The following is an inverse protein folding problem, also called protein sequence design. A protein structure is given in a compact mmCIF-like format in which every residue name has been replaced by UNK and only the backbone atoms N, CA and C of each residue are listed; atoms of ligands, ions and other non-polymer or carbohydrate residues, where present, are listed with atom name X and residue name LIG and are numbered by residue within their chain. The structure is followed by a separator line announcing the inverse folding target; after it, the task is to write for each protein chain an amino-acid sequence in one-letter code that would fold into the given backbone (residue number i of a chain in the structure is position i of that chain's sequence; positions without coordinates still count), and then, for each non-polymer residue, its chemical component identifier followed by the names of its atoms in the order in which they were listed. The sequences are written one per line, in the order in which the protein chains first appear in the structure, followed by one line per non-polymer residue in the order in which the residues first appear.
data_IF_203219481098
#
_entry.id   IF_203219481098
#
_cell.length_a   1.000
_cell.length_b   1.000
_cell.length_c   1.000
_cell.angle_alpha   90.00
_cell.angle_beta   90.00
_cell.angle_gamma   90.00
#
_symmetry.space_group_name_H-M   'P 1'
#
loop_
_entity.id
_entity.type
_entity.pdbx_description
1 polymer ?
#
# COMPACT_ATOMS: atom_id res chain seq x y z
N UNK A 1 9.34 11.13 -19.53
CA UNK A 1 8.06 9.95 -19.29
C UNK A 1 8.20 9.67 -17.82
N UNK A 2 7.38 9.56 -16.93
CA UNK A 2 7.63 8.72 -16.09
C UNK A 2 6.40 7.23 -16.46
N UNK A 3 7.62 6.93 -16.09
CA UNK A 3 6.80 5.45 -16.90
C UNK A 3 6.80 4.08 -16.51
N UNK A 4 5.05 4.10 -15.91
CA UNK A 4 4.53 3.32 -14.90
C UNK A 4 4.58 2.09 -15.45
N UNK A 5 5.63 0.84 -14.74
CA UNK A 5 5.61 -0.48 -15.03
C UNK A 5 4.89 -1.10 -14.39
N UNK A 6 3.64 -2.21 -14.56
CA UNK A 6 3.54 -3.26 -13.59
C UNK A 6 4.10 -4.76 -13.51
N UNK A 7 4.81 -4.56 -12.57
CA UNK A 7 6.15 -5.46 -12.38
C UNK A 7 5.59 -7.04 -11.61
N UNK A 8 5.32 -7.84 -12.20
CA UNK A 8 5.40 -9.12 -11.45
C UNK A 8 6.78 -9.70 -11.40
N UNK A 9 7.32 -9.78 -10.33
CA UNK A 9 8.07 -11.17 -10.37
C UNK A 9 8.08 -12.37 -11.03
N UNK A 10 8.27 -13.07 -11.55
CA UNK A 10 8.59 -14.25 -12.41
C UNK A 10 7.81 -15.44 -11.08
N UNK A 11 6.49 -15.09 -10.42
CA UNK A 11 6.50 -16.28 -9.68
C UNK A 11 5.82 -17.30 -10.68
N UNK A 12 6.32 -18.66 -10.33
CA UNK A 12 5.70 -20.11 -10.73
C UNK A 12 4.38 -20.21 -9.84
N UNK A 13 3.34 -19.85 -11.13
CA UNK A 13 1.91 -19.88 -10.23
C UNK A 13 1.93 -21.66 -10.11
N UNK A 14 2.17 -21.88 -9.09
CA UNK A 14 1.16 -23.07 -9.23
C UNK A 14 -0.21 -22.93 -8.81
N UNK A 15 -0.73 -23.67 -10.10
CA UNK A 15 -1.89 -23.06 -10.84
C UNK A 15 -3.14 -23.95 -10.29
N UNK A 16 -2.95 -23.82 -8.64
CA UNK A 16 -4.41 -24.86 -8.30
C UNK A 16 -5.47 -23.84 -8.33
N UNK A 17 -5.87 -23.98 -9.18
CA UNK A 17 -7.43 -23.68 -10.14
C UNK A 17 -8.37 -23.24 -9.28
N UNK A 18 -8.40 -24.04 -8.21
CA UNK A 18 -10.06 -23.83 -7.06
C UNK A 18 -9.68 -22.42 -5.90
N UNK A 19 -10.82 -21.82 -5.90
CA UNK A 19 -11.34 -21.00 -5.28
C UNK A 19 -11.00 -21.39 -3.80
N UNK A 20 -10.13 -20.83 -2.59
CA UNK A 20 -9.50 -21.85 -1.30
C UNK A 20 -11.41 -22.12 -0.55
N UNK A 21 -11.74 -23.62 -0.60
CA UNK A 21 -12.94 -23.69 0.31
C UNK A 21 -12.51 -22.98 1.96
N UNK A 22 -13.24 -22.25 2.22
CA UNK A 22 -13.02 -21.58 4.02
C UNK A 22 -14.37 -22.53 4.97
N UNK A 23 -13.54 -22.25 5.43
CA UNK A 23 -14.18 -22.80 6.87
C UNK A 23 -15.02 -21.92 7.56
N UNK A 24 -16.55 -22.17 7.79
CA UNK A 24 -17.78 -21.30 7.90
C UNK A 24 -17.27 -20.15 9.21
N UNK A 25 -17.51 -18.96 8.58
CA UNK A 25 -17.02 -17.69 9.22
C UNK A 25 -15.96 -17.58 9.32
N UNK A 26 -14.96 -17.72 9.14
CA UNK A 26 -13.43 -17.08 8.79
C UNK A 26 -13.42 -16.69 7.65
N UNK A 27 -13.25 -15.83 7.60
CA UNK A 27 -13.27 -14.15 6.00
C UNK A 27 -11.62 -13.23 6.76
N UNK A 28 -11.16 -13.16 5.69
CA UNK A 28 -10.05 -12.12 5.32
C UNK A 28 -10.76 -11.00 4.62
N UNK A 29 -10.48 -9.55 5.09
CA UNK A 29 -10.93 -8.38 4.27
C UNK A 29 -9.53 -7.73 3.99
N UNK A 30 -9.32 -7.53 2.49
CA UNK A 30 -8.24 -6.21 2.59
C UNK A 30 -9.12 -5.18 2.38
N UNK A 31 -9.17 -3.64 2.86
CA UNK A 31 -9.47 -3.19 2.33
C UNK A 31 -8.36 -1.99 1.97
N UNK A 32 -9.06 -0.65 1.06
CA UNK A 32 -7.95 -0.16 0.55
C UNK A 32 -8.47 1.20 -0.05
N UNK A 33 -7.77 1.94 0.46
CA UNK A 33 -8.18 3.21 0.17
C UNK A 33 -7.53 3.87 -0.97
N UNK A 34 -8.00 4.35 -2.12
CA UNK A 34 -6.98 4.73 -3.69
C UNK A 34 -6.85 6.20 -3.19
N UNK A 35 -5.64 6.68 -3.50
CA UNK A 35 -5.54 8.02 -4.18
C UNK A 35 -5.77 8.64 -5.31
N UNK A 36 -6.07 7.65 -5.98
CA UNK A 36 -6.36 8.26 -7.82
C UNK A 36 -4.90 9.18 -8.27
N UNK A 37 -3.32 8.65 -7.90
CA UNK A 37 -2.80 9.57 -7.87
C UNK A 37 -2.57 9.84 -9.32
N UNK A 38 -2.42 10.39 -10.42
CA UNK A 38 -1.54 10.74 -11.91
C UNK A 38 -0.41 9.97 -12.07
N UNK A 39 -0.20 9.35 -12.84
CA UNK A 39 0.87 8.24 -12.64
C UNK A 39 1.56 8.84 -14.09
N UNK A 40 0.82 9.79 -14.62
CA UNK A 40 1.06 10.14 -17.00
C UNK A 40 2.77 10.86 -17.11
N UNK A 41 2.95 11.66 -16.08
CA UNK A 41 4.30 11.72 -15.46
C UNK A 41 4.75 12.54 -14.24
N UNK A 42 5.90 12.78 -13.79
CA UNK A 42 6.46 12.90 -12.59
C UNK A 42 5.53 14.48 -12.31
N UNK A 43 5.35 15.31 -13.24
CA UNK A 43 4.90 16.60 -12.84
C UNK A 43 3.72 16.55 -12.11
N UNK A 44 2.71 15.50 -12.92
CA UNK A 44 1.48 15.16 -12.48
C UNK A 44 1.14 14.22 -11.28
N UNK A 45 2.38 13.45 -11.33
CA UNK A 45 2.36 12.64 -9.88
C UNK A 45 2.00 13.59 -8.59
N UNK A 46 3.87 14.74 -8.94
CA UNK A 46 3.74 15.57 -7.78
C UNK A 46 2.76 15.99 -7.44
N UNK A 47 2.23 16.84 -8.44
CA UNK A 47 0.69 17.41 -8.01
C UNK A 47 -0.08 16.76 -7.60
N UNK A 48 -0.35 15.39 -7.96
CA UNK A 48 -1.65 14.77 -7.40
C UNK A 48 -1.78 13.88 -5.92
N UNK A 49 0.02 13.98 -5.53
CA UNK A 49 0.15 13.77 -4.39
C UNK A 49 0.00 14.81 -3.37
N UNK A 50 0.41 15.87 -3.96
CA UNK A 50 0.46 17.49 -3.17
C UNK A 50 -1.29 17.09 -2.78
N UNK A 51 -2.39 16.90 -3.74
CA UNK A 51 -3.27 17.24 -3.83
C UNK A 51 -3.92 16.26 -2.75
N UNK A 52 -3.49 14.97 -2.80
CA UNK A 52 -3.98 13.63 -2.05
C UNK A 52 -2.90 13.37 -1.36
N UNK A 53 -2.44 13.57 -0.43
CA UNK A 53 -0.89 13.08 -0.10
C UNK A 53 -1.12 11.77 1.04
N UNK A 54 -2.13 11.23 1.49
CA UNK A 54 -2.90 10.11 1.79
C UNK A 54 -3.62 9.03 0.78
N UNK A 55 -3.38 7.56 0.98
CA UNK A 55 -3.79 6.59 0.82
C UNK A 55 -3.36 5.50 1.60
N UNK A 56 -3.97 4.55 1.90
CA UNK A 56 -4.06 3.70 3.10
C UNK A 56 -4.86 1.97 2.69
N UNK A 57 -3.92 0.95 3.17
CA UNK A 57 -4.58 -0.11 3.07
C UNK A 57 -4.24 -0.73 4.53
N UNK A 58 -5.27 -1.72 4.46
CA UNK A 58 -5.61 -2.61 6.05
C UNK A 58 -6.42 -3.42 5.81
N UNK A 59 -6.59 -4.65 7.13
CA UNK A 59 -6.83 -5.88 7.04
C UNK A 59 -8.05 -5.76 7.94
N UNK A 60 -9.16 -6.77 7.75
CA UNK A 60 -9.78 -7.37 8.91
C UNK A 60 -9.84 -8.68 9.09
N UNK A 61 -9.61 -9.58 9.90
CA UNK A 61 -9.37 -11.04 10.00
C UNK A 61 -10.81 -11.44 10.82
N UNK A 62 -11.72 -11.78 10.31
CA UNK A 62 -12.57 -12.28 10.88
C UNK A 62 -12.70 -13.77 11.34
N UNK A 63 -13.75 -13.83 12.34
CA UNK A 63 -13.11 -15.88 13.18
C UNK A 63 -14.88 -15.57 13.35
N UNK A 64 -15.65 -16.92 13.68
CA UNK A 64 -17.13 -17.18 14.32
C UNK A 64 -17.23 -16.40 15.56
N UNK A 65 -16.26 -15.83 15.94
CA UNK A 65 -16.49 -14.71 17.71
C UNK A 65 -16.01 -13.94 17.64
N UNK A 66 -14.96 -13.44 16.75
CA UNK A 66 -14.13 -12.20 16.90
C UNK A 66 -13.95 -11.42 15.25
N UNK A 67 -13.30 -10.24 15.61
CA UNK A 67 -13.64 -9.47 14.09
C UNK A 67 -12.61 -8.34 14.58
N UNK A 68 -10.95 -8.82 13.65
CA UNK A 68 -9.83 -7.70 14.79
C UNK A 68 -9.78 -6.93 12.87
N UNK A 69 -10.05 -5.56 13.46
CA UNK A 69 -9.53 -4.76 12.23
C UNK A 69 -8.35 -4.08 12.66
N UNK A 70 -7.13 -4.17 11.71
CA UNK A 70 -5.19 -3.44 11.95
C UNK A 70 -5.11 -3.37 10.70
N UNK A 71 -4.03 -2.72 11.36
CA UNK A 71 -3.35 -1.72 9.52
C UNK A 71 -1.82 -1.57 10.54
N UNK A 72 -0.72 -1.08 8.90
CA UNK A 72 0.74 -0.84 9.37
C UNK A 72 0.19 0.89 8.94
N UNK A 73 0.91 1.65 9.94
CA UNK A 73 0.96 2.99 9.68
C UNK A 73 1.84 3.89 10.36
N UNK A 74 2.07 4.81 9.22
CA UNK A 74 3.59 5.91 9.96
C UNK A 74 3.47 7.38 8.71
N UNK A 75 4.62 7.56 8.63
CA UNK A 75 4.37 8.64 8.13
C UNK A 75 3.49 9.57 9.07
N UNK A 76 3.47 9.82 9.83
CA UNK A 76 2.84 10.82 10.67
C UNK A 76 3.35 12.10 10.98
N UNK A 77 4.92 12.13 10.92
CA UNK A 77 5.67 13.71 10.48
C UNK A 77 6.20 13.81 12.03
N UNK A 78 5.65 12.82 12.87
CA UNK A 78 6.35 12.51 14.71
C UNK A 78 8.06 12.26 14.76
N UNK A 79 8.41 11.41 14.20
CA UNK A 79 10.14 11.50 14.10
C UNK A 79 11.06 12.46 13.11
N UNK A 80 10.16 12.92 11.68
CA UNK A 80 10.95 13.34 10.79
C UNK A 80 9.90 14.36 10.08
N UNK A 81 9.77 15.40 8.97
CA UNK A 81 9.08 15.40 8.29
C UNK A 81 8.68 14.62 7.03
N UNK A 82 7.48 14.21 6.91
CA UNK A 82 6.31 13.74 6.21
C UNK A 82 7.22 13.56 4.64
N UNK A 83 7.02 12.44 3.76
CA UNK A 83 8.18 12.09 2.79
C UNK A 83 7.26 13.32 1.97
N UNK A 84 6.73 13.82 1.50
CA UNK A 84 6.30 14.99 0.56
C UNK A 84 6.94 16.59 1.16
N UNK A 85 6.52 16.44 2.78
CA UNK A 85 7.61 17.82 3.04
C UNK A 85 8.66 17.35 3.10
N UNK A 86 9.50 16.46 3.65
CA UNK A 86 11.00 16.19 3.61
C UNK A 86 11.51 16.36 2.66
N UNK A 87 11.21 15.77 1.28
CA UNK A 87 11.72 16.07 -0.41
C UNK A 87 11.42 17.81 -0.48
N UNK A 88 10.22 18.65 -0.17
CA UNK A 88 10.32 19.76 -0.55
C UNK A 88 11.52 20.71 0.42
N UNK A 89 11.65 20.50 1.73
CA UNK A 89 12.43 20.49 2.54
C UNK A 89 14.08 20.53 2.04
N UNK A 90 14.21 19.39 1.26
CA UNK A 90 15.41 19.00 0.71
C UNK A 90 15.42 20.22 -0.56
N UNK A 91 14.64 20.55 -1.29
CA UNK A 91 14.40 20.89 -2.53
C UNK A 91 14.84 22.74 -2.04
N UNK A 92 14.35 23.30 -1.13
CA UNK A 92 14.50 24.45 -0.17
C UNK A 92 15.60 24.67 0.22
N UNK A 93 16.40 23.78 0.90
CA UNK A 93 17.79 23.73 1.11
C UNK A 93 19.02 23.66 0.27
N UNK A 94 18.66 23.28 -1.01
CA UNK A 94 19.44 23.09 -2.35
C UNK A 94 19.79 22.33 -2.18
N UNK A 95 19.44 20.82 -1.52
CA UNK A 95 19.66 19.22 -1.96
C UNK A 95 19.95 19.11 -2.86
N UNK A 96 21.18 18.75 -3.68
CA UNK A 96 21.21 17.92 -4.93
C UNK A 96 20.68 16.88 -5.44
N UNK A 97 20.28 15.99 -4.07
CA UNK A 97 19.32 14.84 -4.23
C UNK A 97 18.00 14.92 -3.16
N UNK A 98 17.23 15.59 -3.49
CA UNK A 98 16.15 15.84 -2.50
C UNK A 98 15.13 14.70 -2.80
N UNK A 99 14.51 13.89 -3.88
CA UNK A 99 14.20 12.93 -3.78
C UNK A 99 14.36 11.54 -3.11
N UNK A 100 16.12 11.72 -2.74
CA UNK A 100 16.51 10.31 -2.03
C UNK A 100 15.69 10.07 -0.73
N UNK A 101 15.25 11.63 -0.30
CA UNK A 101 14.12 11.63 1.04
C UNK A 101 13.01 10.49 0.59
N UNK A 102 12.94 9.69 -0.14
CA UNK A 102 11.77 9.16 -0.33
C UNK A 102 12.43 7.22 -0.05
N UNK A 103 13.46 7.15 -0.20
CA UNK A 103 14.12 6.14 -0.09
C UNK A 103 14.65 6.15 1.70
N UNK A 104 14.55 7.08 2.22
CA UNK A 104 14.38 6.67 4.31
C UNK A 104 13.41 5.95 4.87
N UNK A 105 13.70 5.32 5.49
CA UNK A 105 12.76 4.66 6.74
C UNK A 105 12.44 5.74 7.79
N UNK A 106 11.42 5.85 8.01
CA UNK A 106 10.58 6.90 9.57
C UNK A 106 10.81 6.10 10.74
N UNK A 107 11.35 6.07 11.80
CA UNK A 107 10.67 5.53 13.16
C UNK A 107 9.43 5.72 13.78
N UNK A 108 8.63 6.10 12.58
CA UNK A 108 7.18 6.34 13.32
C UNK A 108 5.91 5.68 13.00
N UNK A 109 6.41 4.55 12.23
CA UNK A 109 5.61 3.32 12.06
C UNK A 109 5.06 2.70 13.76
N UNK A 110 3.86 2.20 13.09
CA UNK A 110 2.82 1.43 14.20
C UNK A 110 1.79 0.39 13.98
N UNK A 111 1.58 -0.59 14.31
CA UNK A 111 0.28 -1.10 14.33
C UNK A 111 -0.92 -0.52 14.72
N UNK A 112 -1.58 -0.23 13.64
CA UNK A 112 -3.24 0.50 13.58
C UNK A 112 -3.66 -0.86 13.97
N UNK A 113 -4.52 -0.36 15.27
CA UNK A 113 -5.66 -1.50 15.84
C UNK A 113 -7.53 -0.47 15.41
N UNK A 114 -8.13 -0.91 15.05
CA UNK A 114 -9.08 -0.65 14.52
C UNK A 114 -9.35 0.43 13.32
N UNK A 115 -10.33 0.85 13.29
CA UNK A 115 -10.97 1.63 12.19
C UNK A 115 -10.21 3.02 11.68
N UNK A 116 -9.81 3.26 10.82
CA UNK A 116 -8.65 4.78 10.27
C UNK A 116 -9.86 5.45 10.10
N UNK A 117 -9.83 7.12 10.12
CA UNK A 117 -10.90 8.31 10.03
C UNK A 117 -11.57 8.02 8.75
N UNK A 118 -11.00 7.59 7.94
CA UNK A 118 -11.46 7.07 6.27
C UNK A 118 -12.29 6.28 5.66
N UNK A 119 -13.15 6.22 4.83
CA UNK A 119 -13.69 5.18 4.53
C UNK A 119 -12.84 4.78 3.26
N UNK A 120 -12.96 3.20 3.36
CA UNK A 120 -12.18 2.54 1.61
C UNK A 120 -12.89 2.76 0.54
N UNK A 121 -12.10 2.88 -0.53
CA UNK A 121 -12.83 3.09 -1.55
C UNK A 121 -13.08 1.44 -2.15
N UNK A 122 -12.58 0.73 -1.62
CA UNK A 122 -13.11 -0.70 -2.04
C UNK A 122 -12.32 -1.42 -0.91
N UNK A 123 -13.27 -2.48 -0.45
CA UNK A 123 -13.05 -3.66 0.32
C UNK A 123 -13.44 -5.15 -0.74
N UNK A 124 -12.48 -5.84 -0.44
CA UNK A 124 -12.28 -7.01 -0.90
C UNK A 124 -12.19 -7.96 0.04
N UNK A 125 -13.20 -9.37 -0.27
CA UNK A 125 -13.36 -10.12 0.71
C UNK A 125 -13.12 -11.48 0.25
N UNK A 126 -12.41 -12.64 0.79
CA UNK A 126 -12.18 -14.13 0.50
C UNK A 126 -12.37 -14.66 1.96
N UNK A 127 -13.14 -16.24 1.78
CA UNK A 127 -13.09 -17.10 2.98
C UNK A 127 -11.83 -17.64 3.14
N UNK A 128 -11.50 -17.97 4.42
CA UNK A 128 -10.25 -18.55 4.85
C UNK A 128 -10.00 -19.75 5.73
N UNK A 129 -9.32 -20.78 5.86
CA UNK A 129 -9.78 -21.73 6.50
C UNK A 129 -9.15 -21.32 8.28
N UNK A 130 -9.48 -21.70 9.31
CA UNK A 130 -9.28 -21.38 10.57
C UNK A 130 -7.58 -21.79 10.62
N UNK A 131 -6.96 -22.57 9.65
CA UNK A 131 -5.36 -22.50 9.72
C UNK A 131 -5.05 -21.33 9.25
N UNK A 132 -4.85 -20.65 8.33
CA UNK A 132 -4.66 -19.61 7.56
C UNK A 132 -5.03 -17.98 8.57
N UNK A 133 -6.16 -18.54 9.30
CA UNK A 133 -6.65 -17.49 10.05
C UNK A 133 -5.63 -17.07 11.27
N UNK A 134 -5.37 -18.83 11.61
CA UNK A 134 -4.35 -18.63 13.38
C UNK A 134 -2.82 -18.19 12.37
N UNK A 135 -2.58 -18.61 11.06
CA UNK A 135 -0.99 -17.91 10.53
C UNK A 135 -0.79 -16.45 10.43
N UNK A 136 -2.00 -15.66 9.67
CA UNK A 136 -2.35 -14.60 9.64
C UNK A 136 -2.16 -13.96 10.80
N UNK A 137 -2.91 -14.27 12.18
CA UNK A 137 -2.81 -13.51 13.64
C UNK A 137 -2.02 -13.23 13.62
N UNK A 138 -1.01 -14.73 13.75
CA UNK A 138 0.35 -14.87 14.51
C UNK A 138 1.36 -14.22 13.70
N UNK A 139 1.22 -13.74 12.25
CA UNK A 139 2.68 -12.78 11.51
C UNK A 139 1.78 -11.49 12.07
N UNK A 140 0.59 -11.00 11.87
CA UNK A 140 0.10 -9.69 12.33
C UNK A 140 0.71 -9.22 13.80
N UNK A 141 0.77 -10.45 14.78
CA UNK A 141 1.21 -9.77 16.28
C UNK A 141 2.99 -10.40 16.30
N UNK A 142 3.30 -10.50 15.36
CA UNK A 142 4.90 -10.68 15.39
C UNK A 142 5.57 -9.85 14.91
N UNK A 143 4.44 -8.70 13.78
CA UNK A 143 5.30 -8.18 12.97
C UNK A 143 5.86 -7.00 13.46
N UNK A 144 7.09 -6.36 13.77
CA UNK A 144 7.45 -4.88 13.81
C UNK A 144 7.16 -3.92 12.95
N UNK A 145 6.34 -3.13 14.13
CA UNK A 145 5.53 -2.07 13.30
C UNK A 145 6.14 -0.60 13.22
N UNK A 146 7.47 -0.63 14.43
CA UNK A 146 8.19 0.97 14.46
C UNK A 146 9.27 1.20 13.43
N UNK A 147 8.70 0.90 12.04
CA UNK A 147 9.39 1.68 11.19
C UNK A 147 8.60 1.46 9.78
N UNK A 148 8.64 2.22 9.27
CA UNK A 148 7.52 2.86 7.69
C UNK A 148 8.24 3.98 6.65
N UNK A 149 8.18 3.29 5.55
CA UNK A 149 9.20 3.63 4.08
C UNK A 149 8.25 3.42 3.09
N UNK A 150 8.73 4.67 2.10
CA UNK A 150 7.53 4.36 0.88
C UNK A 150 8.22 2.90 0.44
N UNK A 151 9.39 2.75 -0.28
CA UNK A 151 9.63 2.11 -1.04
C UNK A 151 9.50 0.55 -0.61
N UNK A 152 9.60 0.37 1.08
CA UNK A 152 9.48 -0.85 2.11
C UNK A 152 8.68 -0.66 3.75
N UNK A 153 8.09 -1.71 3.77
CA UNK A 153 7.31 -1.58 5.09
C UNK A 153 6.15 -0.22 4.90
N UNK A 154 5.27 -0.28 4.47
CA UNK A 154 4.20 0.69 4.28
C UNK A 154 2.86 -0.63 4.42
N UNK A 155 2.08 0.04 4.46
CA UNK A 155 0.80 -0.37 4.81
C UNK A 155 0.52 -1.25 3.37
N UNK A 156 0.92 -1.31 2.29
CA UNK A 156 0.49 -2.14 1.51
C UNK A 156 1.69 -3.16 1.36
N UNK A 157 2.59 -3.11 1.61
CA UNK A 157 3.46 -4.45 2.14
C UNK A 157 3.07 -5.40 2.55
N UNK A 158 2.86 -4.34 4.04
CA UNK A 158 1.97 -5.40 5.14
C UNK A 158 0.54 -6.65 4.27
N UNK A 159 -0.11 -5.60 3.50
CA UNK A 159 -1.42 -6.16 3.04
C UNK A 159 -0.99 -7.39 2.11
N UNK A 160 0.17 -7.44 1.39
CA UNK A 160 0.75 -7.87 0.40
C UNK A 160 1.33 -9.34 1.09
N UNK A 161 1.85 -8.88 1.98
CA UNK A 161 2.49 -10.04 2.87
C UNK A 161 1.50 -11.27 3.55
N UNK A 162 0.56 -10.09 4.18
CA UNK A 162 -1.01 -11.31 4.68
C UNK A 162 -1.78 -11.81 3.67
N UNK A 163 -1.77 -11.19 2.76
CA UNK A 163 -2.93 -12.01 0.95
C UNK A 163 -1.47 -12.79 0.98
N UNK A 164 -0.38 -13.26 0.70
CA UNK A 164 0.59 -14.05 0.98
C UNK A 164 0.00 -15.78 1.44
N UNK A 165 -0.17 -15.31 2.85
CA UNK A 165 -0.47 -16.23 3.70
C UNK A 165 -1.58 -16.79 3.49
N UNK A 166 -2.69 -16.08 3.45
CA UNK A 166 -3.78 -16.60 2.42
C UNK A 166 -4.02 -16.76 1.13
N UNK A 167 -3.11 -17.67 0.88
CA UNK A 167 -2.72 -17.92 -0.75
C UNK A 167 -3.13 -17.17 -1.73
N UNK A 168 -3.31 -15.60 -1.62
CA UNK A 168 -3.52 -14.60 -2.59
C UNK A 168 -1.66 -14.15 -2.60
N UNK A 169 -1.64 -14.14 -4.11
CA UNK A 169 -0.32 -13.19 -4.26
C UNK A 169 -0.35 -11.93 -5.08
N UNK A 170 -0.62 -10.75 -4.37
CA UNK A 170 -0.34 -9.86 -4.88
C UNK A 170 0.93 -9.13 -5.19
N UNK A 171 1.48 -9.52 -6.22
CA UNK A 171 3.07 -8.70 -6.84
C UNK A 171 2.97 -7.83 -7.35
N UNK A 172 1.58 -6.90 -7.54
CA UNK A 172 2.14 -6.03 -8.24
C UNK A 172 3.23 -4.30 -7.41
N UNK A 173 4.03 -3.86 -8.31
CA UNK A 173 4.73 -3.01 -7.78
C UNK A 173 4.55 -1.71 -8.72
N UNK A 174 4.54 -0.60 -8.24
CA UNK A 174 5.06 0.50 -8.99
C UNK A 174 6.49 0.92 -9.52
N UNK A 175 6.91 0.91 -10.76
CA UNK A 175 8.46 1.39 -11.11
C UNK A 175 7.93 2.77 -11.89
N UNK A 176 8.60 3.87 -10.92
CA UNK A 176 8.66 5.37 -11.07
C UNK A 176 9.97 5.37 -11.50
N UNK A 177 9.96 5.57 -12.98
CA UNK A 177 11.32 6.51 -13.21
C UNK A 177 11.29 8.32 -13.16
N UNK A 178 12.31 8.95 -12.29
CA UNK A 178 12.60 10.07 -11.93
C UNK A 178 13.37 10.38 -13.26
N UNK A 179 12.98 11.75 -13.79
CA UNK A 179 13.79 12.92 -14.52
C UNK A 179 14.64 13.41 -13.37
N UNK A 180 15.35 14.17 -13.96
CA UNK A 180 16.46 14.14 -13.10
C UNK A 180 16.23 15.97 -12.68
N UNK A 181 15.23 16.62 -13.33
CA UNK A 181 14.49 17.89 -13.15
C UNK A 181 13.34 17.49 -13.49
N UNK A 182 12.20 18.13 -12.41
CA UNK A 182 10.51 17.70 -12.24
C UNK A 182 10.26 19.45 -12.04
N UNK A 183 8.85 19.51 -12.51
CA UNK A 183 8.33 20.92 -11.85
C UNK A 183 7.63 20.22 -10.99
N UNK A 184 8.17 21.12 -9.67
CA UNK A 184 8.05 21.39 -8.27
C UNK A 184 6.94 22.37 -8.11
N UNK A 185 5.45 22.56 -7.93
CA UNK A 185 5.03 23.85 -7.21
C UNK A 185 5.58 25.09 -8.41
N UNK A 186 5.46 24.69 -9.70
CA UNK A 186 5.14 25.66 -10.72
C UNK A 186 6.28 25.90 -11.72
N UNK A 187 7.19 25.32 -11.44
CA UNK A 187 8.78 25.32 -11.17
C UNK A 187 9.96 24.35 -11.36
N UNK A 188 10.86 24.63 -12.84
CA UNK A 188 11.53 22.94 -12.64
C UNK A 188 12.47 23.10 -11.65
N UNK A 189 13.03 21.80 -11.18
CA UNK A 189 13.80 21.80 -9.71
C UNK A 189 14.50 20.37 -10.47
N UNK A 190 15.64 20.69 -10.07
CA UNK A 190 16.55 18.98 -9.90
C UNK A 190 16.19 18.40 -8.34
N UNK A 191 15.94 17.31 -8.89
CA UNK A 191 15.56 16.32 -8.06
C UNK A 191 16.63 14.98 -7.61
N UNK A 192 17.62 14.84 -8.50
CA UNK A 192 18.58 14.06 -8.65
C UNK A 192 19.78 14.50 -8.66
N UNK A 193 20.99 14.30 -8.57
CA UNK A 193 22.10 14.05 -9.25
C UNK A 193 22.41 12.90 -9.21
N UNK A 194 22.47 12.09 -8.42
CA UNK A 194 22.81 10.52 -8.36
C UNK A 194 21.87 9.85 -8.56
N UNK A 195 22.20 9.01 -10.33
CA UNK A 195 21.49 7.79 -10.64
C UNK A 195 20.80 7.17 -9.82
N UNK A 196 21.32 6.26 -8.98
CA UNK A 196 20.75 5.74 -7.82
C UNK A 196 19.14 5.89 -7.48
N UNK A 197 19.12 6.52 -7.37
CA UNK A 197 17.58 7.93 -7.30
C UNK A 197 16.89 8.21 -8.47
N UNK A 198 17.18 7.44 -9.50
CA UNK A 198 16.27 7.45 -10.87
C UNK A 198 15.20 6.88 -10.40
N UNK A 199 14.86 5.43 -10.17
CA UNK A 199 13.88 3.73 -10.26
C UNK A 199 13.38 4.60 -8.90
N UNK A 200 12.09 4.69 -8.60
CA UNK A 200 11.69 4.43 -7.66
C UNK A 200 10.60 3.18 -7.19
N UNK A 201 11.06 1.81 -6.75
CA UNK A 201 10.06 0.82 -7.05
C UNK A 201 9.39 0.91 -5.18
N UNK A 202 7.77 0.85 -5.36
CA UNK A 202 7.23 0.77 -3.94
C UNK A 202 5.95 -0.14 -4.66
N UNK A 203 4.85 -0.74 -3.44
CA UNK A 203 3.62 -1.35 -2.88
C UNK A 203 2.82 -0.12 -3.08
N UNK A 204 1.92 0.49 -3.55
CA UNK A 204 0.90 1.43 -4.03
C UNK A 204 -0.67 1.19 -3.66
N UNK A 205 -1.21 2.07 -3.14
CA UNK A 205 -2.77 1.53 -2.88
C UNK A 205 -3.83 1.08 -4.24
N UNK A 206 -2.83 2.05 -5.02
CA UNK A 206 -4.06 2.63 -6.61
C UNK A 206 -3.68 1.40 -7.26
N UNK A 207 -2.42 0.58 -6.64
CA UNK A 207 -2.07 -0.51 -8.11
C UNK A 207 -2.91 -1.36 -7.26
N UNK A 208 -2.72 -2.14 -5.51
CA UNK A 208 -3.55 -2.83 -4.90
C UNK A 208 -5.00 -2.82 -5.74
N UNK A 209 -5.75 -1.60 -5.53
CA UNK A 209 -7.24 -1.26 -6.12
C UNK A 209 -7.41 -1.81 -6.90
N UNK A 210 -6.38 -1.64 -7.79
CA UNK A 210 -6.96 -2.53 -9.11
C UNK A 210 -6.70 -4.09 -9.40
N UNK A 211 -5.89 -4.47 -8.66
CA UNK A 211 -5.18 -6.02 -8.75
C UNK A 211 -6.71 -6.79 -7.57
N UNK A 212 -7.15 -6.15 -6.40
CA UNK A 212 -8.40 -6.50 -5.69
C UNK A 212 -9.76 -6.80 -6.52
N UNK A 213 -9.92 -5.39 -7.27
CA UNK A 213 -10.96 -5.18 -8.11
C UNK A 213 -11.26 -6.44 -9.36
N UNK A 214 -9.54 -6.44 -9.86
CA UNK A 214 -9.17 -7.72 -10.30
C UNK A 214 -9.73 -9.11 -10.09
N UNK A 215 -9.29 -9.46 -9.29
CA UNK A 215 -9.44 -10.74 -8.05
C UNK A 215 -11.14 -11.04 -8.21
N UNK A 216 -11.75 -9.62 -7.87
CA UNK A 216 -12.71 -9.97 -7.82
C UNK A 216 -13.66 -10.42 -8.61
N UNK A 217 -13.19 -9.52 -9.81
CA UNK A 217 -14.24 -9.84 -11.48
C UNK A 217 -13.74 -11.29 -11.71
N UNK A 218 -12.36 -11.68 -11.14
CA UNK A 218 -11.91 -13.40 -11.85
C UNK A 218 -12.65 -14.14 -11.16
N UNK A 219 -13.70 -14.13 -10.26
CA UNK A 219 -14.99 -14.94 -8.71
C UNK A 219 -13.60 -15.19 -8.14
N UNK A 220 -12.62 -14.10 -7.27
CA UNK A 220 -11.25 -14.98 -6.74
C UNK A 220 -11.76 -14.15 -5.54
N UNK A 221 -12.29 -14.27 -4.36
CA UNK A 221 -13.36 -13.63 -3.21
C UNK A 221 -14.31 -12.77 -4.58
N UNK A 222 -14.92 -11.85 -3.64
CA UNK A 222 -16.18 -10.63 -3.84
C UNK A 222 -15.92 -9.24 -2.88
N UNK A 223 -16.35 -8.30 -3.62
CA UNK A 223 -16.73 -7.11 -3.26
C UNK A 223 -17.52 -7.01 -2.17
N UNK A 224 -17.19 -6.36 -1.21
CA UNK A 224 -17.41 -6.24 0.47
C UNK A 224 -17.68 -4.69 0.74
N UNK A 225 -17.47 -4.02 -0.69
CA UNK A 225 -17.30 -2.36 -0.26
C UNK A 225 -18.98 -1.90 0.81
N UNK A 226 -20.05 -2.35 0.03
CA UNK A 226 -21.34 -1.73 0.63
C UNK A 226 -21.72 -2.70 1.89
N UNK A 227 -20.99 -3.70 2.49
CA UNK A 227 -21.48 -4.48 3.58
C UNK A 227 -20.15 -3.60 4.56
N UNK A 228 -19.36 -3.28 4.49
CA UNK A 228 -18.35 -3.01 5.36
C UNK A 228 -19.08 -0.81 5.37
N UNK A 229 -18.83 -0.29 4.43
CA UNK A 229 -19.90 0.75 4.76
C UNK A 229 -21.25 0.85 5.39
N UNK A 230 -22.39 -0.52 5.58
CA UNK A 230 -23.47 -0.34 6.17
C UNK A 230 -22.98 -0.43 7.63
N UNK A 231 -21.63 -1.42 7.94
CA UNK A 231 -21.28 -1.84 9.62
C UNK A 231 -21.78 -0.23 10.43
N UNK A 232 -22.61 -0.33 10.91
CA UNK A 232 -22.76 0.86 11.99
C UNK A 232 -21.83 0.88 13.24
N UNK A 233 -20.86 2.06 13.15
CA UNK A 233 -19.73 1.95 14.26
C UNK A 233 -20.46 2.54 15.13
#
# INVERSE_FOLDING_TARGET
MAVVHRFAPDADLDSGTGTPVGDEGYNLYILNEAADWDYGDASSLVFSIWQRPWAHSWLILESPRDRLEFGHTGDLGQAKPRFHEGVYQKIRDGDPNPIAYLWQTMADGQLQIGKPNRPPTFVWRMPITRRRYQLIYEHVMERKYDQFGVRSNNCTDMVIETAALAGINLIHRIRLTWPPETKVLGRMRRVWTDPQYRILEYSSCDVLDMDLRQLARSGIGSDATEWYLALKH
#
